data_IF_677280342904
#
_entry.id   IF_677280342904
#
_cell.length_a   1.000
_cell.length_b   1.000
_cell.length_c   1.000
_cell.angle_alpha   90.00
_cell.angle_beta   90.00
_cell.angle_gamma   90.00
#
_symmetry.space_group_name_H-M   'P 1'
#
loop_
_entity.id
_entity.type
_entity.pdbx_description
1 polymer ?
#
# COMPACT_ATOMS: atom_id res chain seq x y z
N UNK A 1 -11.07 -39.80 2.90
CA UNK A 1 -10.10 -39.23 1.55
C UNK A 1 -10.25 -37.83 1.53
N UNK A 2 -9.34 -37.02 2.39
CA UNK A 2 -9.09 -35.98 2.76
C UNK A 2 -8.39 -35.47 1.44
N UNK A 3 -9.27 -34.68 0.62
CA UNK A 3 -8.52 -33.85 -0.39
C UNK A 3 -7.50 -32.73 0.11
N UNK A 4 -6.55 -32.81 0.07
CA UNK A 4 -5.88 -31.54 0.98
C UNK A 4 -5.23 -31.02 -0.28
N UNK A 5 -6.26 -29.63 -0.28
CA UNK A 5 -5.79 -27.91 -1.19
C UNK A 5 -4.79 -27.90 -1.18
N UNK A 6 -3.73 -28.19 -2.03
CA UNK A 6 -2.81 -27.57 -2.31
C UNK A 6 -3.18 -26.08 -2.02
N UNK A 7 -2.64 -25.32 -1.38
CA UNK A 7 -2.56 -23.82 -1.68
C UNK A 7 -1.38 -23.57 -2.91
N UNK A 8 -1.89 -22.63 -3.94
CA UNK A 8 -1.03 -22.35 -4.84
C UNK A 8 -0.77 -21.32 -4.34
N UNK A 9 0.93 -20.85 -4.38
CA UNK A 9 1.80 -19.64 -4.16
C UNK A 9 1.15 -18.75 -5.16
N UNK A 10 0.72 -17.58 -4.88
CA UNK A 10 0.43 -16.28 -5.59
C UNK A 10 1.58 -16.15 -6.46
N UNK A 11 2.32 -15.83 -7.42
CA UNK A 11 3.05 -15.18 -7.79
C UNK A 11 3.11 -13.57 -7.68
N UNK A 12 2.98 -13.10 -6.34
CA UNK A 12 2.71 -11.53 -6.51
C UNK A 12 4.12 -11.02 -6.24
N UNK A 13 5.20 -10.45 -6.93
CA UNK A 13 6.05 -10.20 -7.19
C UNK A 13 6.01 -8.94 -6.24
N UNK A 14 6.34 -9.43 -4.75
CA UNK A 14 7.19 -7.59 -4.18
C UNK A 14 7.94 -6.70 -4.80
N UNK A 15 8.08 -5.71 -5.39
CA UNK A 15 8.65 -4.79 -5.27
C UNK A 15 10.11 -5.27 -4.75
N UNK A 16 11.11 -6.03 -4.56
CA UNK A 16 12.28 -6.70 -3.95
C UNK A 16 13.09 -5.39 -3.08
N UNK A 17 12.67 -4.26 -3.51
CA UNK A 17 13.04 -2.76 -2.74
C UNK A 17 11.95 -2.20 -1.91
N UNK A 18 10.68 -2.61 -2.15
CA UNK A 18 9.90 -1.61 -0.93
C UNK A 18 10.35 -1.42 0.28
N UNK A 19 11.06 -1.01 1.18
CA UNK A 19 11.73 -0.62 2.32
C UNK A 19 11.37 0.63 3.21
N UNK A 20 11.42 0.87 4.67
CA UNK A 20 11.59 1.81 5.17
C UNK A 20 13.19 2.88 4.56
N UNK A 21 14.37 1.35 4.44
CA UNK A 21 15.86 2.01 4.43
C UNK A 21 15.55 2.82 3.11
N UNK A 22 15.22 1.99 2.11
CA UNK A 22 14.91 3.20 0.43
C UNK A 22 13.48 4.00 0.58
N UNK A 23 12.90 4.12 1.30
CA UNK A 23 11.86 5.20 1.50
C UNK A 23 12.31 6.79 1.50
N UNK A 24 11.37 7.52 0.42
CA UNK A 24 11.70 8.67 0.69
C UNK A 24 11.11 9.49 1.69
N UNK A 25 11.87 10.00 2.57
CA UNK A 25 11.03 10.98 3.64
C UNK A 25 10.57 12.35 3.09
N UNK A 26 9.53 12.65 3.32
CA UNK A 26 9.46 14.31 3.15
C UNK A 26 8.49 14.87 3.98
N UNK A 27 8.52 16.26 3.97
CA UNK A 27 7.37 16.85 4.97
C UNK A 27 5.80 16.74 5.15
N UNK A 28 5.06 16.35 3.90
CA UNK A 28 3.76 16.12 3.71
C UNK A 28 3.79 14.59 4.48
N UNK A 29 4.75 13.50 4.32
CA UNK A 29 4.84 12.27 4.78
C UNK A 29 4.63 12.20 6.48
N UNK A 30 5.74 12.77 7.17
CA UNK A 30 6.48 12.24 8.30
C UNK A 30 5.30 12.48 9.52
N UNK A 31 3.91 13.00 9.23
CA UNK A 31 2.94 12.76 10.30
C UNK A 31 2.81 11.24 10.41
N UNK A 32 2.42 10.70 8.79
CA UNK A 32 2.13 9.45 8.67
C UNK A 32 3.65 8.05 9.01
N UNK A 33 4.70 8.62 8.69
CA UNK A 33 5.80 7.76 9.01
C UNK A 33 5.81 7.21 10.69
N UNK A 34 5.56 8.37 11.12
CA UNK A 34 6.04 8.84 12.38
C UNK A 34 4.28 8.10 13.03
N UNK A 35 3.64 7.78 12.71
CA UNK A 35 2.26 7.38 13.13
C UNK A 35 2.48 5.83 12.90
N UNK A 36 3.01 5.04 11.98
CA UNK A 36 3.19 3.81 11.68
C UNK A 36 4.65 3.11 12.13
N UNK A 37 5.15 3.82 12.01
CA UNK A 37 6.59 3.52 13.36
C UNK A 37 6.05 3.83 14.67
N UNK A 38 5.17 4.48 15.40
CA UNK A 38 5.47 4.30 16.79
C UNK A 38 4.10 3.06 16.91
N UNK A 39 5.26 2.02 17.85
CA UNK A 39 4.81 1.04 17.94
C UNK A 39 3.40 1.37 18.89
N UNK A 40 2.41 1.42 18.76
CA UNK A 40 1.10 1.51 19.30
C UNK A 40 0.75 -0.03 20.38
N UNK A 41 0.22 0.29 21.39
CA UNK A 41 -0.16 -0.36 22.55
C UNK A 41 -1.46 -1.28 21.68
N UNK A 42 -1.95 -0.92 20.81
CA UNK A 42 -3.42 -1.67 19.84
C UNK A 42 -3.12 -1.15 18.67
N UNK A 43 -2.53 -2.11 17.52
CA UNK A 43 -2.44 -1.97 16.27
C UNK A 43 -3.83 -0.70 15.49
N UNK A 44 -3.10 0.14 14.64
CA UNK A 44 -4.06 1.23 14.61
C UNK A 44 -4.23 1.30 13.15
N UNK A 45 -5.51 0.88 12.47
CA UNK A 45 -5.45 0.77 11.09
C UNK A 45 -5.90 2.34 10.29
N UNK A 46 -4.75 2.45 8.83
CA UNK A 46 -4.99 3.60 8.46
C UNK A 46 -5.58 3.61 6.57
N UNK A 47 -5.81 4.43 6.06
CA UNK A 47 -6.05 4.79 4.86
C UNK A 47 -5.05 5.37 3.93
N UNK A 48 -4.57 5.46 3.44
CA UNK A 48 -3.58 5.96 2.46
C UNK A 48 -4.29 6.69 0.58
N UNK A 49 -4.16 7.78 0.99
CA UNK A 49 -4.63 7.85 -0.29
C UNK A 49 -3.88 8.92 -1.62
N UNK A 50 -3.81 9.02 -2.33
CA UNK A 50 -3.47 9.94 -3.62
C UNK A 50 -3.20 9.85 -4.61
N UNK A 51 -2.28 10.31 -5.92
CA UNK A 51 -2.45 9.69 -7.15
C UNK A 51 -1.67 8.55 -7.29
N UNK A 52 -1.92 8.08 -8.77
CA UNK A 52 -0.76 7.37 -8.87
C UNK A 52 0.43 7.43 -8.78
N UNK A 53 1.62 6.81 -8.73
CA UNK A 53 3.07 6.62 -8.25
C UNK A 53 3.30 7.86 -7.19
N UNK A 54 2.58 8.07 -6.23
CA UNK A 54 3.17 8.73 -4.95
C UNK A 54 3.74 8.12 -4.14
N UNK A 55 3.47 6.66 -3.87
CA UNK A 55 4.74 5.78 -2.89
C UNK A 55 3.55 5.26 -2.05
N UNK A 56 1.92 4.75 -2.17
CA UNK A 56 1.42 3.96 -1.79
C UNK A 56 1.64 2.72 -1.48
N UNK A 57 1.70 1.83 -2.48
CA UNK A 57 2.39 0.91 -2.60
C UNK A 57 3.38 0.72 -2.10
N UNK A 58 4.77 1.49 -2.04
CA UNK A 58 5.69 1.62 -1.56
C UNK A 58 5.60 1.32 0.25
N UNK A 59 4.81 1.88 0.84
CA UNK A 59 4.73 2.34 2.54
C UNK A 59 4.07 0.95 2.89
N UNK A 60 2.61 0.71 2.09
CA UNK A 60 2.48 -0.96 1.92
C UNK A 60 2.70 -1.90 2.71
N UNK A 61 4.04 -2.02 1.58
CA UNK A 61 5.00 -3.60 1.39
C UNK A 61 5.84 -2.92 2.61
N UNK A 62 6.83 -1.79 2.59
CA UNK A 62 7.20 -1.50 3.85
C UNK A 62 6.97 -2.09 4.97
N UNK A 63 6.20 -1.56 5.41
CA UNK A 63 5.34 -2.18 6.55
C UNK A 63 4.95 -3.42 6.86
N UNK A 64 4.61 -4.40 5.79
CA UNK A 64 4.63 -5.89 5.46
C UNK A 64 6.05 -6.34 5.98
N UNK A 65 7.01 -5.62 5.14
CA UNK A 65 8.60 -6.06 5.08
C UNK A 65 8.70 -5.99 6.73
N UNK A 66 8.35 -4.90 7.34
CA UNK A 66 8.32 -4.81 8.75
C UNK A 66 7.96 -6.50 9.91
N UNK A 67 6.54 -6.12 9.22
CA UNK A 67 5.90 -7.38 10.15
C UNK A 67 6.31 -9.05 9.47
N UNK A 68 6.98 -9.09 8.75
CA UNK A 68 7.60 -10.16 8.29
C UNK A 68 6.33 -11.52 7.66
N UNK A 69 6.69 -12.42 8.36
CA UNK A 69 5.84 -13.38 7.44
C UNK A 69 4.18 -13.99 7.85
N UNK A 70 4.24 -12.83 9.16
CA UNK A 70 3.22 -12.66 9.43
C UNK A 70 2.01 -11.01 9.24
N UNK A 71 2.54 -10.74 7.90
CA UNK A 71 2.05 -10.05 6.94
C UNK A 71 1.17 -10.90 5.99
N UNK A 72 0.01 -9.83 5.44
CA UNK A 72 -0.69 -10.16 3.96
C UNK A 72 -0.78 -9.10 3.32
N UNK A 73 -0.06 -8.83 1.79
CA UNK A 73 0.03 -7.91 1.02
C UNK A 73 -1.52 -8.09 0.05
N UNK A 74 -2.17 -7.44 -0.13
CA UNK A 74 -3.41 -7.59 -1.50
C UNK A 74 -3.52 -6.56 -2.46
N UNK A 75 -2.64 -7.07 -3.45
CA UNK A 75 -3.06 -5.62 -4.71
C UNK A 75 -4.14 -6.15 -5.49
N UNK A 76 -5.28 -5.74 -4.92
CA UNK A 76 -6.32 -6.11 -5.40
C UNK A 76 -6.08 -5.99 -6.89
N UNK A 77 -5.85 -5.09 -7.62
CA UNK A 77 -5.64 -5.56 -9.36
C UNK A 77 -5.23 -6.31 -9.66
N UNK A 78 -4.03 -7.18 -9.26
CA UNK A 78 -3.63 -8.51 -9.96
C UNK A 78 -4.68 -9.70 -9.05
N UNK A 79 -5.32 -9.46 -8.52
CA UNK A 79 -6.22 -10.48 -7.65
C UNK A 79 -7.79 -10.56 -7.95
N UNK A 80 -8.27 -9.38 -8.47
CA UNK A 80 -9.82 -9.37 -9.20
C UNK A 80 -9.78 -11.32 -10.30
N UNK A 81 -8.97 -11.30 -10.96
CA UNK A 81 -9.20 -12.84 -11.38
C UNK A 81 -9.77 -14.27 -10.59
N UNK A 82 -9.32 -13.80 -9.56
CA UNK A 82 -9.50 -14.71 -8.52
C UNK A 82 -10.90 -14.84 -7.61
N UNK A 83 -11.37 -15.99 -7.36
CA UNK A 83 -12.65 -15.72 -6.10
C UNK A 83 -12.28 -14.79 -4.74
N UNK A 84 -13.19 -14.20 -4.53
CA UNK A 84 -12.62 -13.31 -3.24
C UNK A 84 -12.31 -13.81 -2.07
N UNK A 85 -13.59 -14.99 -1.86
CA UNK A 85 -13.16 -15.85 -1.11
C UNK A 85 -12.34 -16.98 -0.33
N UNK A 86 -11.47 -17.25 -1.89
CA UNK A 86 -10.04 -17.63 -1.65
C UNK A 86 -9.01 -16.74 -1.53
N UNK A 87 -9.03 -15.73 -1.73
CA UNK A 87 -8.05 -14.65 -1.53
C UNK A 87 -8.00 -14.52 -0.36
N UNK A 88 -9.08 -14.09 0.38
CA UNK A 88 -9.43 -13.26 1.74
C UNK A 88 -8.91 -14.65 2.83
N UNK A 89 -9.29 -15.51 2.48
CA UNK A 89 -9.01 -16.58 3.38
C UNK A 89 -8.41 -16.46 4.47
N UNK A 90 -8.36 -16.48 6.19
CA UNK A 90 -7.25 -16.65 6.69
C UNK A 90 -6.51 -14.66 6.92
N UNK A 91 -7.03 -13.95 6.26
CA UNK A 91 -5.93 -12.94 5.82
C UNK A 91 -5.82 -12.17 7.28
N UNK A 92 -7.28 -12.43 7.97
CA UNK A 92 -6.97 -11.49 9.16
C UNK A 92 -6.43 -12.41 10.00
N UNK A 93 -5.62 -13.24 10.27
CA UNK A 93 -4.98 -13.98 11.03
C UNK A 93 -3.64 -13.08 11.12
N UNK A 94 -3.30 -12.44 10.30
CA UNK A 94 -1.78 -11.60 9.61
C UNK A 94 -1.88 -10.66 10.84
N UNK A 95 -0.83 -10.13 11.48
CA UNK A 95 -1.01 -8.87 12.57
C UNK A 95 -1.07 -7.62 11.48
N UNK A 96 -0.74 -7.84 10.48
CA UNK A 96 -0.79 -6.69 9.50
C UNK A 96 -1.33 -7.16 7.53
N UNK A 97 -2.29 -6.87 7.75
CA UNK A 97 -2.98 -6.38 6.23
C UNK A 97 -3.10 -5.55 5.62
N UNK A 98 -2.60 -5.48 4.56
CA UNK A 98 -2.37 -4.16 3.48
C UNK A 98 -3.29 -4.44 2.21
N UNK A 99 -3.78 -3.37 1.91
CA UNK A 99 -4.80 -3.56 0.65
C UNK A 99 -4.56 -2.25 -0.02
N UNK A 100 -4.02 -2.59 -1.56
CA UNK A 100 -3.73 -2.30 -2.32
C UNK A 100 -4.73 -1.89 -3.08
N UNK A 101 -4.85 -1.04 -4.23
CA UNK A 101 -5.95 -0.22 -5.29
C UNK A 101 -6.92 -0.61 -5.25
N UNK A 102 -7.83 -0.10 -4.05
CA UNK A 102 -8.75 -0.71 -3.25
C UNK A 102 -9.92 -0.22 -4.33
N UNK A 103 -9.81 1.16 -4.94
CA UNK A 103 -10.39 1.99 -5.98
C UNK A 103 -11.41 0.66 -7.39
N UNK A 104 -10.11 -0.25 -7.50
CA UNK A 104 -10.64 -1.10 -8.37
C UNK A 104 -11.93 -2.14 -7.96
N UNK A 105 -12.08 -2.10 -7.21
CA UNK A 105 -13.63 -2.77 -6.72
C UNK A 105 -14.54 -2.04 -6.71
N UNK A 106 -14.28 -0.34 -7.11
CA UNK A 106 -15.61 0.66 -6.68
C UNK A 106 -16.79 0.24 -7.70
N UNK A 107 -16.72 -0.85 -8.98
CA UNK A 107 -17.45 -1.63 -9.73
C UNK A 107 -17.81 -3.24 -9.87
N UNK A 108 -17.08 -3.45 -8.41
CA UNK A 108 -16.93 -4.71 -8.85
C UNK A 108 -17.86 -5.33 -6.97
N UNK A 109 -18.77 -5.58 -7.34
CA UNK A 109 -19.71 -6.09 -5.83
C UNK A 109 -19.76 -7.07 -5.47
N UNK A 110 -19.28 -8.30 -5.81
CA UNK A 110 -18.40 -9.72 -5.61
C UNK A 110 -17.22 -9.35 -4.62
N UNK A 111 -16.82 -8.58 -4.45
CA UNK A 111 -15.06 -8.60 -3.61
C UNK A 111 -15.70 -7.41 -2.69
N UNK A 112 -16.73 -6.50 -2.63
CA UNK A 112 -17.21 -5.30 -1.79
C UNK A 112 -17.62 -5.85 -0.58
N UNK A 113 -18.21 -6.95 -0.30
CA UNK A 113 -19.10 -7.85 0.92
C UNK A 113 -17.90 -8.72 1.50
N UNK A 114 -16.96 -9.49 1.02
CA UNK A 114 -15.59 -10.45 1.14
C UNK A 114 -14.69 -9.05 1.90
N UNK A 115 -14.94 -7.89 1.32
CA UNK A 115 -13.68 -7.45 1.77
C UNK A 115 -14.34 -6.84 2.86
N UNK A 116 -15.50 -5.96 3.03
CA UNK A 116 -15.79 -5.46 4.59
C UNK A 116 -15.74 -6.39 5.67
N UNK A 117 -16.42 -7.81 5.42
CA UNK A 117 -15.76 -8.76 5.98
C UNK A 117 -14.98 -9.30 6.54
N UNK A 118 -13.44 -9.00 5.87
CA UNK A 118 -12.60 -8.85 5.98
C UNK A 118 -12.05 -7.89 7.00
N UNK A 119 -12.69 -6.76 6.77
CA UNK A 119 -12.78 -5.21 7.64
C UNK A 119 -12.79 -5.50 9.00
N UNK A 120 -14.41 -5.81 9.30
CA UNK A 120 -14.51 -6.72 10.86
C UNK A 120 -13.87 -7.98 11.22
N UNK A 121 -13.30 -8.77 10.65
CA UNK A 121 -12.39 -9.82 11.25
C UNK A 121 -10.88 -9.50 11.75
N UNK A 122 -10.07 -8.01 11.00
CA UNK A 122 -9.30 -7.62 11.59
C UNK A 122 -9.22 -6.74 12.40
N UNK A 123 -10.04 -6.10 12.65
CA UNK A 123 -10.77 -5.23 13.93
C UNK A 123 -10.86 -6.10 15.32
N UNK A 124 -11.63 -6.95 14.88
CA UNK A 124 -12.18 -8.62 15.98
C UNK A 124 -10.61 -9.12 16.27
N UNK A 125 -9.63 -9.55 15.44
CA UNK A 125 -8.35 -9.95 15.97
C UNK A 125 -7.73 -9.15 16.21
N UNK A 126 -7.52 -8.14 16.70
CA UNK A 126 -6.46 -7.02 16.88
C UNK A 126 -5.25 -6.77 16.02
N UNK A 127 -5.81 -7.42 14.65
CA UNK A 127 -4.56 -7.27 13.62
C UNK A 127 -4.42 -5.14 12.79
N UNK A 128 -3.64 -5.31 12.32
CA UNK A 128 -3.08 -3.69 11.55
C UNK A 128 -3.95 -3.93 10.58
N UNK A 129 -5.34 -2.91 9.78
CA UNK A 129 -4.76 -2.80 8.20
C UNK A 129 -4.78 -1.82 7.77
N UNK A 130 -4.22 -2.14 6.82
CA UNK A 130 -3.53 -0.75 6.25
C UNK A 130 -4.38 -0.81 4.79
N UNK A 131 -5.14 0.39 4.38
CA UNK A 131 -5.39 0.48 2.64
C UNK A 131 -5.02 1.75 2.30
N UNK A 132 -5.06 1.30 0.63
CA UNK A 132 -4.22 2.09 -0.31
C UNK A 132 -5.63 2.73 -1.59
N UNK A 133 -5.53 3.68 -2.03
CA UNK A 133 -6.85 3.72 -3.09
C UNK A 133 -6.29 5.44 -3.69
N UNK A 134 -6.63 6.01 -4.62
CA UNK A 134 -6.35 7.07 -5.36
C UNK A 134 -7.38 8.30 -5.31
N UNK A 135 -8.54 7.47 -4.75
CA UNK A 135 -9.34 8.50 -4.12
C UNK A 135 -9.26 8.27 -2.47
N UNK A 136 -10.09 9.75 -1.89
CA UNK A 136 -10.39 9.63 -0.46
C UNK A 136 -11.50 8.63 -0.32
N UNK A 137 -11.70 7.99 1.02
CA UNK A 137 -12.56 6.96 1.11
C UNK A 137 -14.36 7.77 0.94
N UNK A 138 -14.76 8.91 0.87
CA UNK A 138 -15.76 9.96 0.68
C UNK A 138 -15.80 9.84 -0.61
N UNK A 139 -15.07 9.84 -1.33
CA UNK A 139 -15.04 9.72 -2.84
C UNK A 139 -15.47 8.37 -3.73
N UNK A 140 -15.78 7.26 -2.76
CA UNK A 140 -15.83 5.80 -3.25
C UNK A 140 -17.15 5.67 -3.53
N UNK A 141 -17.67 6.34 -4.41
CA UNK A 141 -19.37 6.45 -4.10
C UNK A 141 -19.99 4.62 -4.83
N UNK A 142 -19.34 4.13 -5.42
CA UNK A 142 -19.41 2.70 -5.77
C UNK A 142 -18.94 2.32 -5.03
N UNK A 143 -18.70 2.15 -4.00
CA UNK A 143 -19.03 0.86 -2.77
C UNK A 143 -19.82 1.25 -1.52
N UNK A 144 -20.19 -0.45 -0.99
CA UNK A 144 -21.54 -0.39 -0.28
C UNK A 144 -20.86 0.56 0.72
N UNK A 145 -22.19 0.94 1.46
CA UNK A 145 -22.31 2.09 1.91
C UNK A 145 -21.04 2.15 3.50
N UNK A 146 -21.65 0.21 3.68
CA UNK A 146 -20.86 -0.17 5.34
C UNK A 146 -19.51 0.06 5.21
N UNK A 147 -19.13 -0.38 4.12
CA UNK A 147 -17.61 -0.58 3.88
C UNK A 147 -16.77 0.79 3.83
N UNK A 148 -17.59 2.00 3.13
CA UNK A 148 -17.22 2.87 2.98
C UNK A 148 -17.03 4.10 4.39
N UNK A 149 -18.23 3.30 4.89
CA UNK A 149 -18.29 3.84 6.46
C UNK A 149 -17.18 3.33 7.27
N UNK A 150 -16.48 2.35 7.11
CA UNK A 150 -15.58 1.75 7.68
C UNK A 150 -14.57 2.11 7.43
N UNK A 151 -14.22 1.89 6.25
CA UNK A 151 -13.30 2.75 5.35
C UNK A 151 -12.83 4.59 5.62
N UNK A 152 -13.79 4.95 6.11
CA UNK A 152 -13.97 6.80 6.73
C UNK A 152 -13.61 6.26 7.84
N UNK A 153 -13.52 5.78 8.51
CA UNK A 153 -13.09 5.70 10.19
C UNK A 153 -11.72 4.97 10.60
N UNK A 154 -11.31 5.04 9.53
CA UNK A 154 -9.73 4.74 9.56
C UNK A 154 -9.41 6.45 9.63
N UNK A 155 -7.67 6.55 10.54
CA UNK A 155 -6.74 7.09 10.27
C UNK A 155 -6.25 7.32 9.62
N UNK A 156 -6.91 8.58 8.45
CA UNK A 156 -6.29 8.60 7.13
C UNK A 156 -5.50 9.94 6.76
N UNK A 157 -4.15 9.58 5.44
CA UNK A 157 -3.48 10.04 5.23
C UNK A 157 -3.94 10.52 4.20
N UNK A 158 -3.43 11.82 3.10
CA UNK A 158 -2.82 12.09 2.25
C UNK A 158 -1.37 11.74 1.50
N UNK A 159 -1.06 11.51 0.51
CA UNK A 159 0.23 11.18 -0.37
C UNK A 159 -0.04 12.37 -1.25
N UNK A 160 0.84 13.27 -1.39
CA UNK A 160 0.52 14.48 -1.95
C UNK A 160 2.08 14.14 -3.33
N UNK A 161 1.78 14.34 -4.56
CA UNK A 161 2.20 14.25 -6.05
C UNK A 161 3.85 14.28 -5.51
N UNK A 162 4.95 13.95 -6.18
CA UNK A 162 6.23 14.41 -5.86
C UNK A 162 6.53 15.48 -6.98
N UNK A 163 7.18 16.52 -6.63
CA UNK A 163 8.15 17.88 -7.03
C UNK A 163 9.03 17.61 -7.86
N UNK A 164 9.94 18.80 -8.32
CA UNK A 164 11.06 18.42 -8.81
C UNK A 164 12.11 17.89 -8.07
N UNK A 165 12.13 18.55 -6.69
CA UNK A 165 13.07 18.62 -5.65
C UNK A 165 12.77 17.14 -5.16
N UNK A 166 11.64 16.33 -5.38
CA UNK A 166 11.13 15.30 -4.13
C UNK A 166 11.96 13.93 -5.62
N UNK A 167 11.60 14.16 -6.75
CA UNK A 167 12.18 13.43 -8.12
C UNK A 167 13.93 13.23 -8.00
N UNK A 168 14.29 14.98 -7.80
CA UNK A 168 16.02 14.72 -7.41
C UNK A 168 16.52 14.38 -6.40
N UNK A 169 15.88 14.32 -5.33
CA UNK A 169 16.16 13.44 -4.31
C UNK A 169 15.63 11.97 -4.34
N UNK A 170 14.75 11.26 -4.80
CA UNK A 170 14.35 9.90 -5.16
C UNK A 170 15.36 9.13 -5.73
N UNK A 171 15.80 10.35 -7.15
CA UNK A 171 17.20 9.55 -7.99
C UNK A 171 18.32 9.28 -7.51
N UNK A 172 18.64 10.32 -6.44
CA UNK A 172 19.88 10.26 -5.85
C UNK A 172 20.07 8.87 -4.56
N UNK A 173 18.41 8.81 -3.73
CA UNK A 173 18.57 7.60 -2.86
C UNK A 173 19.19 6.37 -3.77
N UNK A 174 18.34 6.41 -4.79
CA UNK A 174 18.07 5.16 -5.68
C UNK A 174 19.71 5.11 -6.31
N UNK A 175 20.24 6.30 -6.54
CA UNK A 175 21.59 5.46 -7.04
C UNK A 175 22.58 5.62 -6.22
N UNK A 176 22.61 6.29 -4.76
CA UNK A 176 23.35 5.66 -3.40
C UNK A 176 23.26 4.29 -3.00
N UNK A 177 21.61 3.68 -3.41
CA UNK A 177 21.29 2.13 -2.69
C UNK A 177 22.44 1.41 -4.16
N UNK A 178 22.49 1.88 -5.55
CA UNK A 178 22.96 1.07 -6.35
C UNK A 178 24.64 1.33 -6.41
N UNK A 179 25.16 1.99 -5.54
CA UNK A 179 26.56 2.19 -5.52
C UNK A 179 27.25 3.58 -7.08
N UNK A 180 26.68 4.21 -6.72
CA UNK A 180 26.12 4.82 -8.36
C UNK A 180 26.08 6.69 -7.85
N UNK A 181 27.24 7.18 -7.86
CA UNK A 181 27.14 8.62 -7.53
C UNK A 181 26.18 9.35 -9.38
N UNK A 182 25.31 10.26 -8.82
CA UNK A 182 25.18 11.45 -10.02
C UNK A 182 25.71 12.26 -9.42
N UNK A 183 26.02 12.86 -11.44
CA UNK A 183 26.65 14.36 -10.65
C UNK A 183 25.46 15.21 -10.98
N UNK A 184 25.65 16.76 -10.53
CA UNK A 184 24.67 17.63 -10.73
C UNK A 184 24.28 17.75 -12.15
N UNK A 185 24.71 17.46 -13.47
CA UNK A 185 24.37 18.04 -14.33
C UNK A 185 23.38 16.75 -14.74
N UNK A 186 23.53 16.05 -14.56
CA UNK A 186 22.98 14.14 -14.52
C UNK A 186 21.62 14.11 -14.18
N UNK A 187 21.67 15.09 -13.03
CA UNK A 187 20.32 14.83 -11.91
C UNK A 187 19.56 16.24 -12.48
N UNK A 188 19.94 17.28 -13.12
CA UNK A 188 19.31 18.42 -13.46
C UNK A 188 18.61 17.75 -14.84
N UNK A 189 19.56 17.08 -15.65
CA UNK A 189 19.14 16.60 -17.02
C UNK A 189 17.55 15.68 -16.57
N UNK A 190 18.18 14.77 -15.79
CA UNK A 190 16.70 13.50 -15.44
C UNK A 190 15.62 13.89 -15.07
N UNK A 191 15.64 15.19 -13.69
CA UNK A 191 14.56 15.89 -13.42
C UNK A 191 13.46 16.46 -14.41
N UNK A 192 14.54 16.82 -15.73
CA UNK A 192 13.46 17.74 -17.13
C UNK A 192 13.17 17.03 -17.84
N UNK A 193 13.09 15.89 -17.88
CA UNK A 193 12.97 14.78 -18.72
C UNK A 193 11.94 13.59 -18.09
N UNK A 194 12.44 12.68 -16.90
CA UNK A 194 11.55 12.32 -16.35
C UNK A 194 10.11 12.65 -15.75
N UNK A 195 8.57 12.27 -16.29
CA UNK A 195 7.68 12.80 -15.75
C UNK A 195 7.45 12.26 -14.23
N UNK A 196 6.76 13.52 -13.40
CA UNK A 196 6.78 13.39 -12.10
C UNK A 196 6.14 12.67 -11.63
N UNK A 197 6.58 11.16 -11.85
CA UNK A 197 6.35 9.92 -11.49
C UNK A 197 7.13 8.81 -11.14
N UNK A 198 7.27 8.83 -10.16
CA UNK A 198 7.79 7.80 -9.12
C UNK A 198 8.30 6.20 -9.87
N UNK A 199 7.60 5.92 -10.33
CA UNK A 199 7.58 4.48 -11.73
C UNK A 199 8.49 4.44 -12.28
N UNK A 200 8.73 5.43 -13.12
CA UNK A 200 9.83 5.82 -13.82
C UNK A 200 11.36 6.12 -13.26
N UNK A 201 11.37 6.29 -12.13
CA UNK A 201 12.33 6.92 -11.38
C UNK A 201 13.15 5.52 -10.32
N UNK A 202 12.65 4.38 -11.00
CA UNK A 202 12.97 3.20 -10.69
C UNK A 202 13.62 2.40 -11.80
#
# INVERSE_FOLDING_TARGET
>A
MTIGGQQIPLPIQREDFATWQNWLSRLDTQPMEQWLSMGQPVPQSAYLWGGSHVGKSHVLQACCHVAGHNARYLPLTDLLCFPPEQVLADAHLASVVAIDDLDCIETDEAWQEPLFTLFNRCVESGGQLLVAANKAPAQLSGLLPDLRSRLTSLTIFQLAHFSEEHIAALLRLRAEAAGITLSHEVLQYCTMRLPRDAQKVV
#
